data_IF_821868692326
#
_entry.id   IF_821868692326
#
_cell.length_a   1.000
_cell.length_b   1.000
_cell.length_c   1.000
_cell.angle_alpha   90.00
_cell.angle_beta   90.00
_cell.angle_gamma   90.00
#
_symmetry.space_group_name_H-M   'P 1'
#
loop_
_entity.id
_entity.type
_entity.pdbx_description
1 polymer ?
#
# COMPACT_ATOMS: atom_id res chain seq x y z
N UNK A 1 -32.95 27.08 25.07
CA UNK A 1 -32.01 27.66 25.76
C UNK A 1 -32.01 26.51 26.55
N UNK A 2 -30.66 26.02 26.82
CA UNK A 2 -29.13 27.06 27.14
C UNK A 2 -28.66 26.18 27.22
N UNK A 3 -26.74 26.34 26.30
CA UNK A 3 -26.14 27.51 26.13
C UNK A 3 -24.78 27.20 27.04
N UNK A 4 -23.54 26.49 26.24
CA UNK A 4 -22.12 27.33 26.68
C UNK A 4 -21.46 27.30 27.99
N UNK A 5 -20.23 27.09 28.00
CA UNK A 5 -19.02 28.00 28.39
C UNK A 5 -18.72 26.98 29.98
N UNK A 6 -17.62 26.95 30.14
CA UNK A 6 -16.16 27.43 29.63
C UNK A 6 -14.91 27.24 30.77
N UNK A 7 -14.03 27.38 30.28
CA UNK A 7 -12.48 27.29 30.58
C UNK A 7 -12.89 27.77 32.21
N UNK A 8 -11.57 27.59 32.99
CA UNK A 8 -11.11 28.39 33.68
C UNK A 8 -9.72 27.60 34.12
N UNK A 9 -8.34 28.66 33.96
CA UNK A 9 -7.00 28.61 34.22
C UNK A 9 -6.81 28.93 35.90
N UNK A 10 -6.00 28.27 36.27
CA UNK A 10 -5.57 28.54 37.83
C UNK A 10 -4.69 28.46 37.78
N UNK A 11 -3.66 30.08 37.79
CA UNK A 11 -2.25 30.60 38.25
C UNK A 11 -2.48 30.84 39.83
N UNK A 12 -1.16 30.13 40.30
CA UNK A 12 -1.26 31.14 41.56
C UNK A 12 -0.42 32.14 41.65
N UNK A 13 0.13 32.28 42.66
CA UNK A 13 0.37 34.20 42.99
C UNK A 13 1.95 34.01 43.41
N UNK A 14 2.11 34.87 43.56
CA UNK A 14 3.90 35.66 43.90
C UNK A 14 4.41 35.55 45.41
N UNK A 15 5.63 34.92 45.27
CA UNK A 15 6.04 34.80 46.73
C UNK A 15 6.95 35.29 46.80
N UNK A 16 7.36 36.87 47.53
CA UNK A 16 7.52 37.87 48.01
C UNK A 16 8.97 37.33 49.07
N UNK A 17 10.50 38.32 48.63
CA UNK A 17 11.79 37.75 49.31
C UNK A 17 11.81 38.19 50.15
N UNK A 18 12.83 37.64 51.35
CA UNK A 18 13.34 38.17 51.98
C UNK A 18 14.87 38.24 52.34
N UNK A 19 15.92 39.41 53.03
CA UNK A 19 17.02 39.26 52.88
C UNK A 19 17.74 39.10 54.28
N UNK A 20 18.86 38.68 53.91
CA UNK A 20 19.77 38.50 54.95
C UNK A 20 21.64 38.43 54.76
N UNK A 21 21.88 39.64 54.93
CA UNK A 21 23.30 39.50 54.46
C UNK A 21 24.01 38.87 55.26
N UNK A 22 25.22 38.38 54.47
CA UNK A 22 26.36 37.79 55.12
C UNK A 22 27.34 38.09 55.01
N UNK A 23 28.34 38.60 55.08
CA UNK A 23 29.54 39.08 54.77
C UNK A 23 31.35 37.58 54.97
N UNK A 24 31.38 37.78 54.17
CA UNK A 24 32.47 36.59 54.07
C UNK A 24 33.53 36.43 53.34
N UNK A 25 34.65 36.58 52.95
CA UNK A 25 35.85 36.66 51.96
C UNK A 25 35.92 36.27 50.54
N UNK A 26 36.53 36.90 49.58
CA UNK A 26 37.02 36.86 48.92
C UNK A 26 38.07 35.64 48.74
N UNK A 27 37.66 34.60 48.24
CA UNK A 27 38.93 33.52 47.69
C UNK A 27 38.30 33.45 46.10
N UNK A 28 38.86 33.59 45.24
CA UNK A 28 39.11 33.44 43.69
C UNK A 28 38.92 32.01 43.48
N UNK A 29 37.96 31.26 43.44
CA UNK A 29 37.77 30.10 42.19
C UNK A 29 36.92 30.07 41.38
N UNK A 30 37.99 30.32 40.16
CA UNK A 30 37.31 30.29 38.77
C UNK A 30 36.39 28.96 38.42
N UNK A 31 34.65 29.41 38.30
CA UNK A 31 34.12 28.13 37.77
C UNK A 31 34.28 28.07 36.50
N UNK A 32 34.80 26.99 36.42
CA UNK A 32 35.16 26.12 34.74
C UNK A 32 33.80 26.09 33.89
N UNK A 33 33.75 27.21 33.07
CA UNK A 33 32.56 26.79 32.03
C UNK A 33 32.69 25.38 31.42
N UNK A 34 31.48 24.52 31.79
CA UNK A 34 31.32 23.77 30.88
C UNK A 34 30.98 24.09 29.34
N UNK A 35 31.95 24.01 28.34
CA UNK A 35 32.00 24.32 26.94
C UNK A 35 30.93 23.19 26.13
N UNK A 36 30.00 23.76 25.72
CA UNK A 36 28.89 22.77 25.34
C UNK A 36 29.34 23.27 23.72
N UNK A 37 30.74 22.20 23.69
CA UNK A 37 30.83 22.01 22.24
C UNK A 37 29.49 22.45 21.29
N UNK A 38 29.44 23.29 20.22
CA UNK A 38 28.38 23.03 19.04
C UNK A 38 29.23 21.81 18.48
N UNK A 39 27.10 21.47 18.36
CA UNK A 39 27.74 19.85 17.49
C UNK A 39 27.85 20.28 15.97
N UNK A 40 28.78 20.41 15.65
CA UNK A 40 29.44 20.84 14.28
C UNK A 40 28.47 19.75 13.11
N UNK A 41 27.46 20.07 12.72
CA UNK A 41 26.98 20.15 11.80
C UNK A 41 27.68 19.84 10.39
N UNK A 42 28.21 18.75 9.78
CA UNK A 42 28.58 18.68 8.99
C UNK A 42 27.70 19.03 7.68
N UNK A 43 27.89 20.29 7.41
CA UNK A 43 27.06 20.43 6.37
C UNK A 43 27.48 19.51 5.07
N UNK A 44 26.61 18.72 4.10
CA UNK A 44 27.37 17.73 3.13
C UNK A 44 28.06 18.58 2.61
N UNK A 45 29.38 18.78 1.63
CA UNK A 45 29.46 19.24 0.33
C UNK A 45 28.24 18.91 -0.47
N UNK A 46 28.22 20.03 -1.59
CA UNK A 46 27.04 20.30 -2.08
C UNK A 46 26.84 19.11 -3.28
N UNK A 47 28.16 18.29 -3.38
CA UNK A 47 28.17 17.60 -4.56
C UNK A 47 27.58 16.07 -3.87
N UNK A 48 28.00 15.95 -2.31
CA UNK A 48 27.35 14.88 -1.41
C UNK A 48 25.78 15.11 -1.31
N UNK A 49 25.39 16.10 -1.21
CA UNK A 49 24.10 16.61 -1.51
C UNK A 49 23.39 16.00 -2.61
N UNK A 50 23.59 16.14 -3.71
CA UNK A 50 23.50 15.72 -5.09
C UNK A 50 23.70 14.31 -5.34
N UNK A 51 24.58 13.92 -4.70
CA UNK A 51 24.74 11.91 -5.02
C UNK A 51 23.59 11.71 -4.04
N UNK A 52 22.86 12.22 -2.75
CA UNK A 52 21.82 11.77 -2.31
C UNK A 52 20.44 11.81 -2.39
N UNK A 53 20.54 13.15 -2.91
CA UNK A 53 18.99 14.03 -3.58
C UNK A 53 18.97 12.46 -5.04
N UNK A 54 20.12 12.09 -5.84
CA UNK A 54 20.15 11.08 -7.08
C UNK A 54 19.60 9.90 -6.94
N UNK A 55 20.21 9.63 -5.32
CA UNK A 55 20.30 8.25 -4.92
C UNK A 55 18.33 8.45 -4.40
N UNK A 56 17.78 9.42 -3.76
CA UNK A 56 16.71 9.04 -3.71
C UNK A 56 15.74 9.20 -4.30
N UNK A 57 15.97 10.02 -5.48
CA UNK A 57 14.96 10.20 -6.82
C UNK A 57 15.01 8.70 -7.41
N UNK A 58 16.25 8.15 -7.11
CA UNK A 58 16.41 6.65 -7.79
C UNK A 58 15.75 5.40 -7.22
N UNK A 59 15.06 5.81 -5.98
CA UNK A 59 14.57 5.00 -5.03
C UNK A 59 12.87 5.08 -5.47
N UNK A 60 12.69 6.50 -5.93
CA UNK A 60 11.37 6.41 -6.25
C UNK A 60 10.80 5.71 -7.73
N UNK A 61 10.87 4.53 -7.69
CA UNK A 61 10.49 3.60 -8.49
C UNK A 61 9.25 3.82 -8.38
N UNK A 62 7.93 5.20 -9.26
CA UNK A 62 6.71 4.89 -9.08
C UNK A 62 6.19 3.91 -9.49
N UNK A 63 5.64 3.18 -8.68
CA UNK A 63 4.53 2.04 -9.04
C UNK A 63 3.38 2.84 -9.64
N UNK A 64 3.43 2.44 -10.99
CA UNK A 64 2.28 3.51 -11.94
C UNK A 64 1.07 2.15 -11.65
N UNK A 65 0.23 3.11 -10.78
CA UNK A 65 -0.95 2.05 -10.86
C UNK A 65 -1.63 2.43 -12.18
N UNK A 66 -2.34 1.22 -13.03
CA UNK A 66 -2.71 1.30 -14.56
C UNK A 66 -4.18 0.25 -14.09
N UNK A 67 -5.47 1.57 -14.98
CA UNK A 67 -6.60 1.20 -14.73
C UNK A 67 -6.39 0.47 -16.51
N UNK A 68 -7.08 -0.51 -16.92
CA UNK A 68 -6.61 -0.58 -18.14
C UNK A 68 -7.98 -0.34 -18.83
N UNK A 69 -8.41 -0.10 -20.31
CA UNK A 69 -9.56 -0.21 -20.73
C UNK A 69 -10.17 -1.27 -21.05
N UNK A 70 -11.00 -1.94 -21.37
CA UNK A 70 -11.72 -3.02 -21.89
C UNK A 70 -11.06 -4.16 -22.68
N UNK A 71 -10.75 -3.11 -23.96
CA UNK A 71 -10.38 -3.99 -24.97
C UNK A 71 -8.56 -4.11 -24.92
N UNK A 72 -8.31 -2.95 -24.35
CA UNK A 72 -6.78 -3.03 -23.53
C UNK A 72 -5.95 -4.63 -22.39
N UNK A 73 -7.66 -5.07 -22.31
CA UNK A 73 -6.93 -6.13 -21.33
C UNK A 73 -7.53 -7.32 -22.18
N UNK A 74 -8.40 -7.52 -22.55
CA UNK A 74 -9.06 -8.25 -23.44
C UNK A 74 -7.80 -8.87 -24.44
N UNK A 75 -6.93 -7.92 -25.09
CA UNK A 75 -5.97 -8.17 -25.77
C UNK A 75 -4.91 -9.21 -25.17
N UNK A 76 -4.46 -8.30 -24.11
CA UNK A 76 -3.53 -8.73 -23.32
C UNK A 76 -3.92 -10.03 -22.86
N UNK A 77 -4.88 -10.48 -21.69
CA UNK A 77 -4.90 -11.49 -21.69
C UNK A 77 -5.43 -12.71 -22.40
N UNK A 78 -5.62 -12.40 -24.17
CA UNK A 78 -5.54 -13.40 -24.78
C UNK A 78 -3.74 -13.57 -25.00
N UNK A 79 -3.01 -12.59 -25.44
CA UNK A 79 -1.91 -12.97 -25.80
C UNK A 79 -0.94 -13.75 -24.15
N UNK A 80 -1.56 -13.78 -22.94
CA UNK A 80 -0.98 -14.32 -21.92
C UNK A 80 -1.88 -16.27 -22.21
N UNK A 81 -2.72 -16.06 -23.00
CA UNK A 81 -3.50 -17.91 -23.25
C UNK A 81 -4.61 -17.95 -22.52
N UNK A 82 -5.40 -16.66 -21.89
CA UNK A 82 -6.44 -17.28 -20.60
C UNK A 82 -8.10 -17.59 -21.89
N UNK A 83 -7.57 -17.37 -23.26
CA UNK A 83 -9.25 -18.14 -24.00
C UNK A 83 -9.05 -19.53 -23.51
N UNK A 84 -10.05 -19.37 -23.55
CA UNK A 84 -9.94 -20.95 -23.26
C UNK A 84 -9.91 -21.85 -22.24
N UNK A 85 -9.27 -20.87 -21.07
CA UNK A 85 -8.11 -21.80 -20.57
C UNK A 85 -8.97 -22.16 -19.41
N UNK A 86 -9.12 -23.48 -19.14
CA UNK A 86 -9.87 -24.63 -18.69
C UNK A 86 -11.22 -24.61 -18.68
N UNK A 87 -11.56 -24.07 -19.91
CA UNK A 87 -13.04 -24.02 -20.76
C UNK A 87 -13.57 -22.30 -20.62
N UNK A 88 -13.25 -21.50 -19.93
CA UNK A 88 -13.71 -20.25 -19.55
C UNK A 88 -13.12 -19.26 -20.83
N UNK A 89 -13.92 -18.38 -21.19
CA UNK A 89 -13.32 -17.43 -22.55
C UNK A 89 -12.99 -16.56 -22.40
N UNK A 90 -12.22 -15.85 -23.05
CA UNK A 90 -11.48 -14.43 -22.68
C UNK A 90 -12.56 -13.60 -21.69
N UNK A 91 -14.23 -13.66 -22.40
CA UNK A 91 -15.19 -12.91 -21.46
C UNK A 91 -15.45 -13.06 -19.83
N UNK A 92 -15.05 -14.63 -20.03
CA UNK A 92 -15.11 -14.52 -18.61
C UNK A 92 -14.30 -13.89 -17.39
N UNK A 93 -13.05 -13.99 -18.13
CA UNK A 93 -11.50 -12.95 -17.35
C UNK A 93 -12.11 -11.52 -17.44
N UNK A 94 -12.47 -10.93 -18.16
CA UNK A 94 -12.98 -9.50 -18.60
C UNK A 94 -13.81 -8.98 -17.65
N UNK A 95 -14.79 -9.94 -17.53
CA UNK A 95 -16.11 -9.48 -16.01
C UNK A 95 -15.70 -9.83 -15.16
N UNK A 96 -15.11 -11.01 -14.72
CA UNK A 96 -14.11 -11.20 -13.57
C UNK A 96 -13.79 -10.02 -13.08
N UNK A 97 -12.51 -9.27 -13.66
CA UNK A 97 -11.41 -8.29 -13.72
C UNK A 97 -12.56 -6.63 -13.50
N UNK A 98 -13.60 -6.86 -14.31
CA UNK A 98 -14.30 -5.85 -14.24
C UNK A 98 -15.07 -5.60 -12.80
N UNK A 99 -15.79 -6.73 -12.46
CA UNK A 99 -16.13 -6.59 -10.93
C UNK A 99 -15.86 -6.64 -10.15
N UNK A 100 -14.51 -7.53 -9.95
CA UNK A 100 -13.28 -7.39 -8.58
C UNK A 100 -12.90 -6.11 -8.59
N UNK A 101 -12.60 -5.25 -9.80
CA UNK A 101 -11.08 -4.24 -9.37
C UNK A 101 -12.02 -3.03 -10.28
N UNK A 102 -12.83 -3.12 -11.20
CA UNK A 102 -13.22 -2.14 -12.42
C UNK A 102 -11.61 -2.09 -13.21
N UNK A 103 -10.73 -3.09 -13.63
CA UNK A 103 -9.71 -2.92 -14.42
C UNK A 103 -8.64 -2.38 -13.48
N UNK A 104 -8.77 -1.62 -12.50
CA UNK A 104 -6.92 -1.32 -11.82
C UNK A 104 -6.40 -2.27 -11.25
N UNK A 105 -5.13 -2.26 -11.56
CA UNK A 105 -4.10 -3.39 -10.67
C UNK A 105 -3.73 -2.80 -9.57
N UNK A 106 -3.78 -1.73 -9.56
CA UNK A 106 -3.14 -1.21 -8.27
C UNK A 106 -4.69 -1.42 -6.93
N UNK A 107 -5.89 -1.83 -7.14
CA UNK A 107 -7.19 -2.26 -6.38
C UNK A 107 -6.54 -2.60 -5.22
N UNK A 108 -6.91 -2.57 -3.75
CA UNK A 108 -6.65 -3.68 -2.36
C UNK A 108 -7.71 -3.45 -1.59
N UNK A 109 -8.39 -4.13 -1.09
CA UNK A 109 -9.47 -4.49 -0.14
C UNK A 109 -9.24 -5.15 1.06
N UNK A 110 -9.60 -4.73 1.98
CA UNK A 110 -9.31 -5.28 3.08
C UNK A 110 -10.29 -5.76 3.91
N UNK A 111 -9.39 -7.28 4.31
CA UNK A 111 -11.21 -8.03 5.06
C UNK A 111 -11.11 -7.85 6.89
N UNK A 112 -12.46 -8.25 7.25
CA UNK A 112 -11.96 -8.38 8.92
C UNK A 112 -11.31 -8.50 9.61
N UNK A 113 -10.98 -10.19 8.94
CA UNK A 113 -9.35 -10.61 9.31
C UNK A 113 -8.38 -10.29 9.26
N UNK A 114 -8.05 -9.03 8.72
CA UNK A 114 -6.68 -8.29 8.28
C UNK A 114 -5.96 -9.12 6.99
N UNK A 115 -6.62 -9.93 6.72
CA UNK A 115 -6.52 -10.26 5.28
C UNK A 115 -6.81 -9.13 4.61
N UNK A 116 -5.86 -8.88 2.74
CA UNK A 116 -6.45 -8.20 2.02
C UNK A 116 -6.73 -8.83 0.37
N UNK A 117 -7.61 -8.46 -0.11
CA UNK A 117 -7.89 -8.92 -1.73
C UNK A 117 -7.00 -7.92 -2.46
N UNK A 118 -6.12 -8.46 -3.75
CA UNK A 118 -5.06 -7.70 -4.13
C UNK A 118 -4.90 -7.41 -5.71
N UNK A 119 -4.86 -6.70 -5.98
CA UNK A 119 -5.14 -6.49 -8.15
C UNK A 119 -6.21 -6.49 -9.08
N UNK A 120 -5.41 -6.89 -9.87
CA UNK A 120 -6.92 -6.87 -11.18
C UNK A 120 -8.04 -7.89 -10.84
N UNK A 121 -7.65 -8.70 -10.41
CA UNK A 121 -8.47 -10.21 -9.82
C UNK A 121 -8.54 -10.33 -8.43
N UNK A 122 -8.60 -9.34 -7.31
CA UNK A 122 -8.37 -9.24 -6.45
C UNK A 122 -8.57 -10.75 -5.41
N UNK A 123 -6.69 -10.85 -5.71
CA UNK A 123 -6.63 -12.27 -4.80
C UNK A 123 -6.16 -12.09 -3.85
N UNK A 124 -6.82 -13.02 -3.00
CA UNK A 124 -6.24 -12.59 -0.95
C UNK A 124 -5.01 -13.34 -0.85
N UNK A 125 -4.47 -12.41 0.40
CA UNK A 125 -3.50 -12.89 1.10
C UNK A 125 -3.96 -14.02 2.26
N UNK A 126 -4.82 -14.45 2.28
CA UNK A 126 -5.03 -15.55 2.92
C UNK A 126 -4.25 -16.51 2.45
N UNK A 127 -4.44 -17.10 1.05
CA UNK A 127 -4.47 -18.22 0.63
C UNK A 127 -3.39 -18.11 -0.34
N UNK A 128 -3.49 -16.80 -0.90
CA UNK A 128 -2.30 -17.10 -2.29
C UNK A 128 -1.29 -16.35 -2.75
N UNK A 129 -1.12 -14.89 -1.64
CA UNK A 129 0.56 -14.11 -2.12
C UNK A 129 0.68 -14.14 -0.23
N UNK A 130 1.99 -13.67 0.12
CA UNK A 130 2.07 -13.39 1.08
C UNK A 130 2.37 -11.82 1.45
N UNK A 131 1.56 -11.59 2.44
CA UNK A 131 1.70 -10.10 3.01
C UNK A 131 2.04 -10.08 4.19
N UNK A 132 3.85 -10.54 4.37
CA UNK A 132 4.13 -10.64 5.88
C UNK A 132 3.81 -11.24 6.64
N UNK A 133 2.43 -12.08 6.17
CA UNK A 133 1.96 -13.30 7.70
C UNK A 133 2.68 -14.64 7.15
N UNK A 134 3.72 -14.98 8.21
CA UNK A 134 4.01 -15.76 8.02
C UNK A 134 3.04 -17.36 8.33
N UNK A 135 2.15 -17.04 8.44
CA UNK A 135 0.89 -18.46 8.69
C UNK A 135 0.49 -18.86 7.62
N UNK A 136 0.13 -17.99 6.52
CA UNK A 136 0.00 -18.01 5.19
C UNK A 136 0.47 -18.84 4.18
N UNK A 137 -0.83 -19.74 3.75
CA UNK A 137 0.10 -20.67 2.77
C UNK A 137 1.24 -20.11 1.54
N UNK A 138 0.78 -19.38 0.98
CA UNK A 138 1.80 -18.38 0.27
C UNK A 138 1.36 -19.34 -1.21
N UNK A 139 0.32 -19.97 -2.26
CA UNK A 139 0.27 -20.92 -2.91
C UNK A 139 0.88 -20.25 -4.15
N UNK A 140 1.01 -19.08 -4.75
CA UNK A 140 1.24 -18.55 -5.55
C UNK A 140 3.21 -18.10 -5.48
N UNK A 141 3.64 -18.32 -4.43
CA UNK A 141 5.09 -18.26 -4.09
C UNK A 141 5.37 -16.87 -4.22
N UNK A 142 4.73 -16.10 -4.21
CA UNK A 142 4.72 -14.81 -4.75
C UNK A 142 4.18 -13.83 -3.37
N UNK A 143 4.55 -12.04 -3.41
CA UNK A 143 4.16 -10.85 -2.45
C UNK A 143 2.77 -10.68 -2.54
N UNK A 144 2.31 -10.17 -1.72
CA UNK A 144 1.04 -9.81 -2.59
C UNK A 144 1.14 -8.24 -3.53
N UNK A 145 2.30 -7.36 -2.99
CA UNK A 145 2.78 -6.22 -3.22
C UNK A 145 2.74 -6.45 -5.02
N UNK A 146 3.53 -8.21 -5.26
CA UNK A 146 3.30 -8.32 -7.29
C UNK A 146 2.32 -8.18 -7.81
N UNK A 147 1.52 -8.72 -7.36
CA UNK A 147 0.08 -8.63 -7.93
C UNK A 147 -0.53 -7.03 -8.11
N UNK A 148 0.27 -5.95 -7.59
CA UNK A 148 -0.46 -4.47 -7.53
C UNK A 148 0.16 -3.79 -9.04
N UNK A 149 1.26 -4.63 -9.68
CA UNK A 149 2.10 -4.01 -10.38
C UNK A 149 1.23 -3.88 -11.95
N UNK A 150 1.32 -2.85 -12.55
CA UNK A 150 0.49 -2.59 -13.78
C UNK A 150 1.21 -4.11 -15.05
N UNK A 151 2.35 -4.91 -15.11
CA UNK A 151 2.81 -5.75 -15.44
C UNK A 151 1.74 -6.74 -15.13
N UNK A 152 0.86 -7.20 -15.82
CA UNK A 152 -0.20 -8.69 -15.05
C UNK A 152 0.72 -10.08 -15.26
N UNK A 153 2.02 -10.40 -15.85
CA UNK A 153 2.20 -11.37 -16.05
C UNK A 153 2.14 -12.27 -14.70
N UNK A 154 2.82 -11.91 -13.68
CA UNK A 154 2.32 -12.43 -12.23
C UNK A 154 1.09 -12.89 -11.94
N UNK A 155 0.66 -12.00 -12.23
CA UNK A 155 -1.06 -11.55 -11.41
C UNK A 155 -1.75 -12.98 -12.53
N UNK A 156 -1.48 -12.73 -13.90
CA UNK A 156 -1.87 -13.79 -14.28
C UNK A 156 -1.85 -15.14 -14.39
N UNK A 157 0.07 -15.46 -13.98
CA UNK A 157 0.09 -16.87 -13.32
C UNK A 157 -0.22 -17.77 -12.44
N UNK A 158 -0.90 -16.49 -11.42
CA UNK A 158 -1.18 -16.95 -10.00
C UNK A 158 -2.93 -17.32 -10.41
N UNK A 159 -3.82 -16.02 -11.01
CA UNK A 159 -4.93 -16.41 -11.41
C UNK A 159 -5.25 -17.93 -12.59
N UNK A 160 -4.61 -17.95 -13.27
CA UNK A 160 -4.62 -19.47 -13.50
C UNK A 160 -4.37 -20.62 -12.51
N UNK A 161 -3.59 -20.61 -11.78
CA UNK A 161 -3.23 -21.71 -10.73
C UNK A 161 -4.33 -21.91 -9.84
N UNK A 162 -5.16 -20.73 -9.60
CA UNK A 162 -6.52 -20.49 -8.72
C UNK A 162 -7.23 -21.72 -9.54
N UNK A 163 -7.71 -21.02 -11.08
CA UNK A 163 -8.33 -21.57 -11.65
C UNK A 163 -8.43 -23.02 -12.47
N UNK A 164 -7.49 -23.65 -11.52
CA UNK A 164 -6.35 -24.81 -12.23
C UNK A 164 -7.93 -25.98 -10.86
N UNK A 165 -8.02 -25.33 -9.57
CA UNK A 165 -8.78 -25.61 -8.56
C UNK A 165 -9.71 -26.39 -9.14
N UNK A 166 -10.61 -27.12 -7.92
CA UNK A 166 -11.76 -27.90 -8.27
C UNK A 166 -13.03 -26.74 -8.79
N UNK A 167 -12.84 -25.73 -8.23
CA UNK A 167 -13.82 -24.69 -8.25
C UNK A 167 -14.06 -23.23 -9.16
N UNK A 168 -12.61 -24.10 -9.90
CA UNK A 168 -12.30 -22.32 -11.47
C UNK A 168 -12.13 -21.04 -10.72
N UNK A 169 -13.14 -20.62 -11.93
CA UNK A 169 -13.30 -19.39 -11.73
C UNK A 169 -14.78 -18.92 -10.28
N UNK A 170 -15.48 -20.11 -10.44
CA UNK A 170 -16.14 -19.87 -9.31
C UNK A 170 -15.42 -19.73 -7.24
N UNK A 171 -14.22 -19.93 -7.83
CA UNK A 171 -13.21 -19.58 -6.86
C UNK A 171 -13.59 -17.69 -6.23
N UNK A 172 -13.96 -17.47 -7.17
CA UNK A 172 -14.36 -15.95 -6.78
C UNK A 172 -15.99 -15.41 -6.84
N UNK A 173 -16.40 -15.11 -5.80
CA UNK A 173 -17.57 -15.24 -5.20
C UNK A 173 -18.08 -13.99 -6.30
N UNK A 174 -17.48 -12.58 -6.60
CA UNK A 174 -18.36 -11.93 -7.82
C UNK A 174 -18.38 -12.00 -9.21
N UNK A 175 -17.40 -13.39 -9.41
CA UNK A 175 -17.78 -13.66 -10.90
C UNK A 175 -19.07 -14.81 -11.03
N UNK A 176 -18.94 -15.69 -9.84
CA UNK A 176 -20.49 -16.44 -9.62
C UNK A 176 -21.36 -15.82 -9.61
N UNK A 177 -21.71 -14.50 -8.88
CA UNK A 177 -22.72 -13.22 -9.05
C UNK A 177 -23.10 -12.64 -9.85
N UNK A 178 -22.04 -11.95 -10.68
CA UNK A 178 -21.91 -11.11 -11.76
C UNK A 178 -21.66 -11.76 -13.37
N UNK A 179 -21.25 -12.92 -13.40
CA UNK A 179 -20.76 -13.18 -14.16
C UNK A 179 -21.23 -14.63 -14.86
N UNK A 180 -21.38 -15.78 -13.76
CA UNK A 180 -21.42 -17.25 -14.42
C UNK A 180 -23.16 -17.40 -15.02
N UNK A 181 -22.89 -18.11 -15.80
CA UNK A 181 -24.36 -18.37 -16.43
C UNK A 181 -24.91 -17.35 -17.38
N UNK A 182 -24.26 -16.40 -17.95
CA UNK A 182 -24.81 -15.31 -18.56
C UNK A 182 -24.27 -15.06 -19.87
N UNK A 183 -24.53 -14.10 -20.86
CA UNK A 183 -24.20 -13.80 -21.80
C UNK A 183 -22.93 -12.80 -21.47
N UNK A 184 -21.73 -13.09 -21.79
CA UNK A 184 -20.81 -12.26 -21.73
C UNK A 184 -19.60 -11.52 -23.06
N UNK A 185 -20.73 -11.73 -24.40
CA UNK A 185 -20.04 -11.55 -25.02
C UNK A 185 -20.00 -9.90 -25.29
N UNK A 186 -20.86 -9.22 -24.88
CA UNK A 186 -20.49 -7.49 -24.80
C UNK A 186 -19.23 -7.25 -24.06
N UNK A 187 -18.46 -8.55 -23.22
CA UNK A 187 -16.98 -8.26 -22.58
C UNK A 187 -16.17 -7.78 -23.87
N UNK A 188 -15.92 -8.54 -24.87
CA UNK A 188 -15.05 -8.20 -25.77
C UNK A 188 -15.33 -8.23 -26.77
N UNK A 189 -16.94 -7.49 -27.50
CA UNK A 189 -17.48 -7.52 -28.59
C UNK A 189 -16.81 -5.76 -28.84
N UNK A 190 -16.36 -5.83 -30.27
CA UNK A 190 -15.35 -4.44 -30.77
C UNK A 190 -14.08 -4.48 -29.79
N UNK A 191 -13.26 -5.66 -29.84
CA UNK A 191 -12.00 -5.64 -29.13
C UNK A 191 -11.52 -6.52 -30.31
N UNK A 192 -11.26 -5.56 -31.70
CA UNK A 192 -10.29 -5.82 -32.73
C UNK A 192 -8.94 -5.89 -32.22
#
# INVERSE_FOLDING_TARGET
>A
VTGRAGLVSHLPPPSTALSQRGGGSASDTSMKARNWAPRRWLCPNGSMMLAFVSLLSCLLATSEAKVYSRCELARLLQEFGLDGYRGYSLADWICLAYFTSGFNTAAVDHEADGSTNNGIFQISSRKWCNNFDSKAPNLCRMYCTDLLKPNLRETVICAMKIAQGPRGLATWETWRHHCQGKDLSDWVDGCD
#
